data_IF_144666014319
#
_entry.id   IF_144666014319
#
_cell.length_a   1.000
_cell.length_b   1.000
_cell.length_c   1.000
_cell.angle_alpha   90.00
_cell.angle_beta   90.00
_cell.angle_gamma   90.00
#
_symmetry.space_group_name_H-M   'P 1'
#
loop_
_entity.id
_entity.type
_entity.pdbx_description
1 polymer ?
#
# COMPACT_ATOMS: atom_id res chain seq x y z
N UNK A 1 12.10 -2.24 -12.10
CA UNK A 1 11.55 -1.01 -11.13
C UNK A 1 10.45 -1.11 -10.10
N UNK A 2 9.75 -2.54 -10.35
CA UNK A 2 8.56 -3.08 -10.02
C UNK A 2 8.93 -4.16 -7.97
N UNK A 3 8.24 -3.35 -6.92
CA UNK A 3 8.31 -4.07 -5.78
C UNK A 3 7.58 -5.43 -5.52
N UNK A 4 8.56 -6.47 -5.34
CA UNK A 4 7.33 -7.63 -4.72
C UNK A 4 7.11 -7.42 -2.91
N UNK A 5 6.20 -7.31 -2.49
CA UNK A 5 5.96 -7.28 -1.16
C UNK A 5 5.06 -8.07 -0.42
N UNK A 6 4.34 -8.08 0.79
CA UNK A 6 4.05 -9.07 1.42
C UNK A 6 2.45 -8.38 1.46
N UNK A 7 1.62 -10.05 1.18
CA UNK A 7 0.54 -10.36 1.34
C UNK A 7 0.23 -11.54 1.81
N UNK A 8 0.83 -11.59 2.77
CA UNK A 8 0.06 -13.26 3.75
C UNK A 8 0.81 -14.55 3.34
N UNK A 9 1.25 -15.58 4.00
CA UNK A 9 1.27 -16.64 3.40
C UNK A 9 0.15 -17.46 2.75
N UNK A 10 -0.80 -17.64 3.60
CA UNK A 10 -1.82 -18.52 3.46
C UNK A 10 -3.03 -17.77 2.88
N UNK A 11 -3.32 -16.26 2.81
CA UNK A 11 -4.32 -15.43 2.74
C UNK A 11 -5.27 -15.05 3.73
N UNK A 12 -5.30 -15.12 4.96
CA UNK A 12 -6.62 -15.49 5.92
C UNK A 12 -7.01 -14.15 6.22
N UNK A 13 -7.53 -14.13 6.98
CA UNK A 13 -8.47 -12.54 7.91
C UNK A 13 -7.53 -12.68 9.33
N UNK A 14 -6.20 -11.53 9.04
CA UNK A 14 -5.51 -11.33 9.67
C UNK A 14 -5.69 -11.26 11.20
N UNK A 15 -7.02 -10.36 11.46
CA UNK A 15 -7.79 -9.88 12.74
C UNK A 15 -8.25 -11.37 13.55
N UNK A 16 -8.10 -12.24 12.94
CA UNK A 16 -9.03 -13.36 13.27
C UNK A 16 -7.66 -14.63 13.70
N UNK A 17 -6.64 -13.90 13.61
CA UNK A 17 -5.42 -14.67 13.96
C UNK A 17 -4.79 -14.48 15.52
N UNK A 18 -4.11 -14.93 16.07
CA UNK A 18 -3.17 -14.66 17.60
C UNK A 18 -1.75 -14.23 16.86
N UNK A 19 -1.38 -13.13 17.22
CA UNK A 19 -0.11 -12.12 17.48
C UNK A 19 1.20 -13.75 16.66
N UNK A 20 1.30 -14.69 17.25
CA UNK A 20 2.22 -15.88 16.88
C UNK A 20 1.86 -15.89 15.02
N UNK A 21 0.38 -16.81 15.30
CA UNK A 21 0.06 -16.87 13.30
C UNK A 21 0.10 -15.91 12.55
N UNK A 22 -0.15 -14.22 13.10
CA UNK A 22 0.42 -13.17 12.38
C UNK A 22 1.35 -13.04 11.84
N UNK A 23 2.49 -13.66 12.83
CA UNK A 23 3.83 -13.56 12.84
C UNK A 23 4.46 -14.66 11.82
N UNK A 24 4.05 -15.47 11.66
CA UNK A 24 4.21 -16.90 11.13
C UNK A 24 3.89 -16.53 9.51
N UNK A 25 2.58 -16.33 9.31
CA UNK A 25 2.07 -15.76 7.88
C UNK A 25 2.75 -14.49 7.42
N UNK A 26 3.62 -13.72 7.82
CA UNK A 26 4.41 -12.47 7.86
C UNK A 26 5.62 -13.43 7.36
N UNK A 27 6.32 -13.64 8.44
CA UNK A 27 7.68 -14.28 8.24
C UNK A 27 7.91 -15.13 7.16
N UNK A 28 6.89 -16.73 7.40
CA UNK A 28 6.45 -17.22 5.96
C UNK A 28 6.87 -16.84 4.47
N UNK A 29 5.96 -15.69 4.34
CA UNK A 29 5.75 -15.14 3.17
C UNK A 29 7.34 -14.12 2.56
N UNK A 30 7.59 -13.38 3.70
CA UNK A 30 8.94 -12.80 3.86
C UNK A 30 10.02 -13.27 2.96
N UNK A 31 10.51 -14.87 3.86
CA UNK A 31 11.37 -16.19 3.28
C UNK A 31 11.12 -16.15 1.65
N UNK A 32 9.94 -16.48 1.52
CA UNK A 32 9.59 -16.83 -0.15
C UNK A 32 10.21 -16.06 -0.79
N UNK A 33 9.54 -15.00 -0.20
CA UNK A 33 9.74 -13.59 -1.24
C UNK A 33 11.67 -13.07 -1.29
N UNK A 34 12.13 -13.05 -0.18
CA UNK A 34 13.35 -12.75 -0.34
C UNK A 34 14.47 -13.84 -1.20
N UNK A 35 14.14 -15.32 -0.89
CA UNK A 35 14.78 -16.55 -1.48
C UNK A 35 14.64 -16.27 -2.98
N UNK A 36 13.69 -15.70 -3.20
CA UNK A 36 13.29 -15.31 -4.88
C UNK A 36 13.84 -14.50 -5.16
N UNK A 37 13.86 -12.63 -4.66
CA UNK A 37 14.00 -11.92 -5.14
C UNK A 37 15.06 -11.31 -4.74
N UNK A 38 16.12 -11.68 -3.63
CA UNK A 38 17.31 -11.36 -3.07
C UNK A 38 16.81 -9.80 -2.13
N UNK A 39 15.60 -9.42 -2.00
CA UNK A 39 14.92 -8.53 -1.37
C UNK A 39 14.08 -8.75 -0.33
N UNK A 40 14.59 -8.57 1.10
CA UNK A 40 13.18 -8.65 1.88
C UNK A 40 12.26 -7.42 2.06
N UNK A 41 10.72 -7.94 1.67
CA UNK A 41 9.62 -6.97 2.10
C UNK A 41 9.63 -6.65 3.03
N UNK A 42 9.50 -5.14 3.16
CA UNK A 42 9.24 -3.78 4.40
C UNK A 42 7.66 -3.43 3.75
N UNK A 43 7.10 -3.77 2.89
CA UNK A 43 5.25 -3.54 3.11
C UNK A 43 4.51 -4.63 3.03
N UNK A 44 3.46 -5.08 4.05
CA UNK A 44 2.80 -5.82 3.80
C UNK A 44 0.86 -5.04 3.82
N UNK A 45 0.45 -5.57 2.89
CA UNK A 45 -1.16 -5.66 2.78
C UNK A 45 -1.61 -6.44 3.04
N UNK A 46 -2.72 -5.94 3.98
CA UNK A 46 -3.39 -7.30 4.56
C UNK A 46 -4.54 -7.94 4.26
N UNK A 47 -4.66 -9.41 3.42
CA UNK A 47 -5.84 -10.29 3.21
C UNK A 47 -6.89 -9.72 3.15
N UNK A 48 -8.00 -9.27 2.23
CA UNK A 48 -9.43 -8.40 2.30
C UNK A 48 -9.50 -7.15 2.86
N UNK A 49 -8.03 -6.60 2.88
CA UNK A 49 -7.89 -5.12 3.50
C UNK A 49 -8.57 -5.24 4.93
N UNK A 50 -8.40 -6.35 5.46
CA UNK A 50 -8.79 -6.49 6.85
C UNK A 50 -7.84 -6.39 7.72
N UNK A 51 -7.83 -5.18 8.75
CA UNK A 51 -6.95 -4.86 9.92
C UNK A 51 -7.42 -4.37 10.82
N UNK A 52 -7.01 -4.67 12.55
CA UNK A 52 -7.28 -4.09 13.23
C UNK A 52 -5.51 -3.29 13.84
N UNK A 53 -6.01 -2.70 15.10
CA UNK A 53 -4.59 -2.09 15.55
C UNK A 53 -3.44 -2.89 16.14
N UNK A 54 -3.67 -4.60 16.54
CA UNK A 54 -2.81 -5.26 16.51
C UNK A 54 -2.77 -6.00 15.21
N UNK A 55 -3.21 -6.04 14.68
CA UNK A 55 -2.69 -6.72 13.04
C UNK A 55 -1.85 -5.51 12.36
N UNK A 56 -1.77 -3.88 12.91
CA UNK A 56 -0.98 -2.84 12.36
C UNK A 56 0.24 -3.03 13.44
N UNK A 57 0.01 -3.44 14.82
CA UNK A 57 1.28 -3.40 15.68
C UNK A 57 1.98 -4.75 15.59
N UNK A 58 1.87 -5.47 15.36
CA UNK A 58 2.25 -7.22 15.02
C UNK A 58 2.72 -6.85 13.67
N UNK A 59 2.41 -6.54 12.32
CA UNK A 59 3.20 -6.19 11.30
C UNK A 59 4.41 -4.97 11.88
N UNK A 60 4.12 -4.17 12.36
CA UNK A 60 5.60 -2.99 12.61
C UNK A 60 6.38 -3.76 13.41
N UNK A 61 6.17 -4.56 14.72
CA UNK A 61 6.96 -4.97 14.99
C UNK A 61 7.94 -6.01 14.49
N UNK A 62 6.91 -6.54 13.23
CA UNK A 62 7.79 -7.41 12.34
C UNK A 62 8.61 -6.58 11.23
N UNK A 63 8.93 -5.22 11.54
CA UNK A 63 9.95 -4.34 10.76
C UNK A 63 9.07 -3.98 9.20
N UNK A 64 7.95 -3.99 9.26
CA UNK A 64 7.30 -3.88 8.02
C UNK A 64 5.88 -2.67 8.18
N UNK A 65 5.13 -2.13 7.07
CA UNK A 65 4.67 -1.08 7.10
C UNK A 65 3.47 -1.72 6.76
N UNK A 66 1.97 -1.46 7.56
CA UNK A 66 0.92 -1.93 6.87
C UNK A 66 0.35 -0.86 5.77
N UNK A 67 0.34 -1.35 4.81
CA UNK A 67 -0.62 -0.59 3.71
C UNK A 67 -1.81 -1.08 3.02
N UNK A 68 -2.88 0.31 3.15
CA UNK A 68 -4.35 0.32 2.24
C UNK A 68 -4.13 0.93 0.90
N UNK A 69 -5.00 1.19 0.68
CA UNK A 69 -5.65 1.62 -0.66
C UNK A 69 -6.11 2.73 -0.12
N UNK A 70 -6.86 3.51 -1.21
CA UNK A 70 -8.27 5.08 -1.44
C UNK A 70 -8.78 5.22 -2.69
N UNK A 71 -8.16 4.24 -3.80
CA UNK A 71 -9.00 3.73 -5.42
C UNK A 71 -8.77 2.31 -5.65
N UNK A 72 -9.93 1.48 -5.27
CA UNK A 72 -10.30 0.12 -5.71
C UNK A 72 -10.74 0.38 -6.91
N UNK A 73 -9.78 -0.12 -7.93
CA UNK A 73 -10.80 -0.75 -9.38
C UNK A 73 -11.57 -1.38 -9.33
N UNK A 74 -12.01 -2.50 -8.62
CA UNK A 74 -13.34 -3.01 -8.79
C UNK A 74 -13.02 -3.94 -9.77
N UNK A 75 -11.74 -4.42 -10.54
CA UNK A 75 -11.42 -4.75 -11.55
C UNK A 75 -11.71 -6.46 -11.53
N UNK A 76 -11.61 -7.25 -10.06
CA UNK A 76 -12.43 -8.29 -10.25
C UNK A 76 -13.66 -8.86 -10.42
N UNK A 77 -14.19 -7.90 -10.74
CA UNK A 77 -16.23 -7.76 -10.33
C UNK A 77 -16.42 -7.75 -11.93
N UNK A 78 -15.39 -8.33 -12.89
CA UNK A 78 -15.47 -8.36 -14.44
C UNK A 78 -16.24 -6.71 -15.48
N UNK A 79 -15.58 -5.77 -14.65
CA UNK A 79 -15.58 -4.27 -15.41
C UNK A 79 -14.85 -4.23 -16.78
N UNK A 80 -15.68 -3.84 -17.24
CA UNK A 80 -14.85 -3.40 -19.06
C UNK A 80 -13.73 -2.69 -18.67
N UNK A 81 -13.04 -2.81 -19.33
CA UNK A 81 -11.54 -1.86 -19.44
C UNK A 81 -12.15 -0.45 -19.41
N UNK A 82 -13.08 0.57 -19.79
CA UNK A 82 -13.31 1.89 -19.87
C UNK A 82 -14.07 1.93 -18.89
N UNK A 83 -14.69 0.89 -17.87
CA UNK A 83 -15.69 1.17 -16.49
C UNK A 83 -14.21 1.07 -15.39
N UNK A 84 -13.37 0.32 -15.47
CA UNK A 84 -12.12 0.66 -14.59
C UNK A 84 -11.06 1.90 -14.86
N UNK A 85 -11.15 1.86 -16.03
CA UNK A 85 -10.21 3.08 -16.26
C UNK A 85 -11.04 4.42 -16.07
N UNK A 86 -12.36 4.65 -15.80
CA UNK A 86 -13.01 5.37 -15.69
C UNK A 86 -13.03 5.82 -14.20
N UNK A 87 -13.68 4.18 -13.35
CA UNK A 87 -13.56 4.34 -11.68
C UNK A 87 -12.31 4.99 -11.07
N UNK A 88 -11.01 4.49 -11.66
CA UNK A 88 -9.37 4.53 -11.58
C UNK A 88 -8.75 6.14 -11.63
N UNK A 89 -8.87 6.99 -13.16
CA UNK A 89 -8.77 8.28 -13.38
C UNK A 89 -9.77 9.32 -12.72
N UNK A 90 -11.22 8.49 -12.32
CA UNK A 90 -11.70 9.57 -11.87
C UNK A 90 -11.95 10.43 -10.39
N UNK A 91 -11.16 9.23 -9.70
CA UNK A 91 -11.10 9.24 -7.93
C UNK A 91 -9.32 9.36 -7.42
N UNK A 92 -8.50 9.95 -8.56
CA UNK A 92 -6.85 9.89 -8.09
C UNK A 92 -7.18 11.24 -7.36
N UNK A 93 -6.07 11.05 -6.76
CA UNK A 93 -5.13 12.74 -6.15
C UNK A 93 -4.06 12.13 -6.03
N UNK A 94 -3.47 13.29 -5.09
CA UNK A 94 -1.84 12.93 -4.94
C UNK A 94 -1.71 12.38 -3.69
N UNK A 95 -0.62 11.02 -3.54
CA UNK A 95 -0.75 10.27 -2.60
C UNK A 95 -1.57 9.20 -2.62
N UNK A 96 -2.66 8.83 -3.62
CA UNK A 96 -3.60 7.77 -4.00
C UNK A 96 -2.72 6.75 -4.15
N UNK A 97 -3.32 5.60 -3.32
CA UNK A 97 -2.77 4.21 -3.80
C UNK A 97 -3.75 3.43 -4.35
N UNK A 98 -3.64 2.89 -5.40
CA UNK A 98 -4.59 2.37 -6.18
C UNK A 98 -4.64 0.70 -6.32
N UNK A 99 -5.26 -0.12 -5.80
CA UNK A 99 -5.60 -1.64 -5.92
C UNK A 99 -5.98 -1.96 -7.30
N UNK A 100 -5.41 -3.23 -7.82
CA UNK A 100 -5.78 -4.08 -9.49
C UNK A 100 -5.37 -5.27 -8.15
N UNK A 101 -5.91 -6.32 -9.14
CA UNK A 101 -6.08 -7.71 -8.45
C UNK A 101 -5.48 -8.29 -9.98
N UNK A 102 -4.99 -9.56 -9.37
CA UNK A 102 -4.04 -10.71 -10.49
C UNK A 102 -5.49 -11.62 -10.94
N UNK A 103 -5.09 -11.65 -12.22
CA UNK A 103 -5.77 -12.42 -13.18
C UNK A 103 -7.42 -11.74 -13.11
N UNK A 104 -7.47 -10.50 -12.89
CA UNK A 104 -8.53 -9.83 -13.47
C UNK A 104 -8.35 -9.59 -14.95
N UNK A 105 -9.65 -10.06 -15.21
CA UNK A 105 -10.04 -10.21 -16.96
C UNK A 105 -9.47 -8.60 -17.78
N UNK A 106 -9.94 -7.70 -17.70
CA UNK A 106 -9.79 -6.61 -18.40
C UNK A 106 -8.92 -5.65 -17.67
N UNK A 107 -8.23 -6.01 -16.27
CA UNK A 107 -6.75 -5.05 -16.37
C UNK A 107 -5.91 -5.25 -17.22
N UNK A 108 -5.29 -5.89 -18.24
CA UNK A 108 -4.36 -5.76 -18.89
C UNK A 108 -4.67 -4.79 -19.71
N UNK A 109 -5.91 -4.81 -20.30
CA UNK A 109 -6.61 -3.25 -21.77
C UNK A 109 -6.65 -2.19 -20.37
N UNK A 110 -7.39 -1.85 -20.07
CA UNK A 110 -7.49 -1.02 -19.05
C UNK A 110 -6.15 0.01 -18.62
N UNK A 111 -5.13 -0.96 -18.30
CA UNK A 111 -3.48 -0.42 -17.22
C UNK A 111 -2.88 0.26 -18.12
N UNK A 112 -2.86 0.14 -19.66
CA UNK A 112 -2.08 1.44 -20.30
C UNK A 112 -2.74 2.48 -20.58
N UNK A 113 -3.76 3.30 -20.84
CA UNK A 113 -4.67 4.40 -21.23
C UNK A 113 -4.61 4.84 -19.68
N UNK A 114 -4.90 4.23 -18.52
CA UNK A 114 -4.76 4.88 -17.23
C UNK A 114 -3.31 5.92 -16.60
N UNK A 115 -2.26 4.48 -17.50
CA UNK A 115 -0.83 5.19 -17.21
C UNK A 115 -0.38 6.20 -17.97
N UNK A 116 -1.22 6.34 -19.13
CA UNK A 116 -1.14 7.37 -20.10
C UNK A 116 -1.27 8.55 -19.84
N UNK A 117 -3.10 8.45 -19.36
CA UNK A 117 -3.82 9.43 -18.48
C UNK A 117 -2.93 10.64 -17.33
N UNK A 118 -2.65 9.21 -16.01
CA UNK A 118 -2.02 9.44 -15.17
C UNK A 118 -0.56 10.65 -15.02
N UNK A 119 0.07 10.39 -15.82
CA UNK A 119 0.93 10.69 -16.99
C UNK A 119 1.08 12.27 -17.53
N UNK A 120 0.18 12.43 -18.34
CA UNK A 120 -0.71 13.18 -19.29
C UNK A 120 -1.15 14.22 -18.11
N UNK A 121 -1.81 14.20 -16.72
CA UNK A 121 -2.40 14.70 -15.92
C UNK A 121 -1.44 15.23 -14.90
N UNK A 122 -0.08 14.78 -15.52
CA UNK A 122 1.67 15.71 -14.25
C UNK A 122 1.65 14.69 -13.45
N UNK A 123 0.45 13.54 -13.22
CA UNK A 123 0.97 12.27 -12.23
C UNK A 123 2.81 11.25 -11.77
N UNK A 124 3.26 11.70 -10.66
CA UNK A 124 4.37 10.78 -10.85
C UNK A 124 3.85 9.47 -10.13
N UNK A 125 3.90 8.33 -11.19
CA UNK A 125 3.78 7.13 -10.50
C UNK A 125 5.10 6.38 -10.03
N UNK A 126 5.19 6.55 -8.31
CA UNK A 126 6.23 5.85 -7.48
C UNK A 126 6.06 4.62 -7.24
N UNK A 127 6.97 3.89 -7.08
CA UNK A 127 6.46 3.00 -5.49
C UNK A 127 5.93 3.19 -4.28
N UNK A 128 5.73 1.98 -3.47
CA UNK A 128 4.74 2.45 -2.32
C UNK A 128 6.06 2.61 -1.68
N UNK A 129 6.81 2.45 -1.55
CA UNK A 129 8.28 2.53 -0.51
C UNK A 129 9.28 3.86 -0.68
N UNK A 130 8.63 4.74 -1.83
CA UNK A 130 9.34 6.00 -1.82
C UNK A 130 7.98 6.71 -1.76
N UNK A 131 6.70 6.61 -1.34
CA UNK A 131 5.54 7.36 -1.55
C UNK A 131 5.21 7.40 0.11
N UNK A 132 5.45 6.61 1.10
CA UNK A 132 5.22 6.41 2.36
C UNK A 132 6.43 7.41 2.86
N UNK A 133 5.81 7.72 4.43
CA UNK A 133 6.95 8.35 5.23
C UNK A 133 7.10 7.46 6.32
N UNK A 134 8.14 7.13 6.04
CA UNK A 134 8.94 5.76 7.25
C UNK A 134 8.65 6.49 8.77
N UNK A 135 9.51 7.41 8.95
CA UNK A 135 8.62 8.23 10.01
C UNK A 135 8.89 10.04 10.55
N UNK A 136 8.66 10.29 11.62
CA UNK A 136 8.02 11.59 11.74
C UNK A 136 6.92 12.00 11.02
N UNK A 137 5.54 11.36 11.47
CA UNK A 137 4.75 11.09 10.58
C UNK A 137 3.26 10.77 11.60
N UNK A 138 2.14 11.41 11.63
CA UNK A 138 1.17 11.26 12.12
C UNK A 138 0.21 10.24 11.00
N UNK A 139 -0.73 9.51 12.02
CA UNK A 139 -2.18 8.60 10.77
C UNK A 139 -3.37 9.54 11.60
N UNK A 140 -3.90 10.03 10.22
CA UNK A 140 -5.34 10.26 10.70
C UNK A 140 -6.64 9.27 10.82
N UNK A 141 -8.01 9.22 10.67
CA UNK A 141 -8.75 8.47 11.20
C UNK A 141 -8.57 7.67 9.83
N UNK A 142 -8.73 8.22 8.83
CA UNK A 142 -8.71 7.76 7.13
C UNK A 142 -7.59 6.33 6.70
N UNK A 143 -6.59 6.50 7.72
CA UNK A 143 -5.11 5.95 7.45
C UNK A 143 -4.17 7.00 6.75
N UNK A 144 -4.40 8.08 6.34
CA UNK A 144 -3.14 8.88 5.80
C UNK A 144 -2.43 8.93 6.79
N UNK A 145 -1.14 9.33 5.93
CA UNK A 145 0.08 9.46 6.91
C UNK A 145 0.24 11.54 6.74
N UNK A 146 0.44 12.08 7.47
CA UNK A 146 0.90 13.57 7.41
C UNK A 146 1.66 13.93 8.67
N UNK A 147 3.01 14.33 7.28
CA UNK A 147 4.52 14.86 8.60
C UNK A 147 4.27 15.79 9.29
N UNK A 148 4.71 15.38 10.89
CA UNK A 148 5.06 16.32 11.90
C UNK A 148 5.54 17.63 11.19
N UNK A 149 4.50 18.30 11.67
CA UNK A 149 5.84 19.70 11.70
C UNK A 149 6.59 19.64 12.73
N UNK A 150 7.91 20.21 12.12
CA UNK A 150 8.88 20.48 12.93
C UNK A 150 8.48 21.99 13.29
N UNK A 151 8.47 21.70 14.69
CA UNK A 151 8.35 22.74 15.46
C UNK A 151 10.05 23.52 15.39
N UNK A 152 10.60 24.37 14.54
CA UNK A 152 11.37 24.27 14.52
C UNK A 152 11.59 25.73 15.88
N UNK A 153 12.10 24.94 16.97
CA UNK A 153 12.35 26.06 17.85
C UNK A 153 12.83 27.86 17.58
N UNK A 154 12.27 28.75 17.63
CA UNK A 154 12.55 30.30 17.81
C UNK A 154 13.64 30.36 18.63
N UNK A 155 14.72 30.04 18.19
CA UNK A 155 15.97 30.55 19.20
C UNK A 155 16.79 31.12 18.12
N UNK A 156 16.25 32.46 17.19
CA UNK A 156 17.21 33.43 16.77
C UNK A 156 16.37 34.34 16.53
N UNK A 157 15.71 34.84 17.77
CA UNK A 157 15.67 36.40 18.21
C UNK A 157 15.93 36.90 19.21
N UNK A 158 17.13 36.92 19.10
CA UNK A 158 17.88 38.03 20.89
C UNK A 158 19.71 37.86 20.17
N UNK A 159 20.26 38.29 19.01
CA UNK A 159 21.20 39.58 18.72
C UNK A 159 21.01 40.42 17.80
#
# INVERSE_FOLDING_TARGET
GHEVMNHSNKHPHMPELSKDKMRDELTACNNKIEAITGVKPILFRAPYGDYNNEVIQTVRECGSYTIQWDVDSLDWKDLSADEITKRVTSKIKPGSIVLFHNAAKHTPEALPGILEKLKSDGYNIIPISQLIYADNYTIDTEGRQHLNSNTASDSEKSR
#
